data_IF_477112104833
#
_entry.id   IF_477112104833
#
_cell.length_a   1.000
_cell.length_b   1.000
_cell.length_c   1.000
_cell.angle_alpha   90.00
_cell.angle_beta   90.00
_cell.angle_gamma   90.00
#
_symmetry.space_group_name_H-M   'P 1'
#
loop_
_entity.id
_entity.type
_entity.pdbx_description
1 polymer ?
#
# COMPACT_ATOMS: atom_id res chain seq x y z
N UNK A 1 0.36 29.75 -30.31
CA UNK A 1 1.06 29.39 -28.86
C UNK A 1 -0.11 28.40 -28.36
N UNK A 2 0.27 27.08 -28.14
CA UNK A 2 -1.17 25.77 -27.81
C UNK A 2 -1.23 26.30 -27.04
N UNK A 3 -2.72 25.95 -26.71
CA UNK A 3 -3.55 25.50 -25.38
C UNK A 3 -3.36 24.08 -25.04
N UNK A 4 -3.00 24.50 -23.63
CA UNK A 4 -3.05 22.50 -23.16
C UNK A 4 -4.87 22.13 -22.97
N UNK A 5 -4.98 21.48 -23.57
CA UNK A 5 -6.59 20.77 -23.05
C UNK A 5 -6.01 20.19 -21.51
N UNK A 6 -7.31 20.01 -20.77
CA UNK A 6 -7.47 19.19 -19.73
C UNK A 6 -7.44 17.65 -19.72
N UNK A 7 -6.78 16.32 -18.78
CA UNK A 7 -7.20 15.40 -18.50
C UNK A 7 -6.84 15.36 -17.24
N UNK A 8 -8.02 14.87 -16.66
CA UNK A 8 -8.33 14.35 -14.95
C UNK A 8 -7.04 13.04 -14.79
N UNK A 9 -6.34 13.02 -14.00
CA UNK A 9 -5.10 12.02 -13.57
C UNK A 9 -5.80 12.36 -11.78
N UNK A 10 -6.31 10.81 -11.61
CA UNK A 10 -6.89 10.98 -9.96
C UNK A 10 -5.34 11.06 -9.27
N UNK A 11 -5.65 11.44 -7.95
CA UNK A 11 -4.40 11.76 -7.11
C UNK A 11 -4.25 10.18 -6.78
N UNK A 12 -3.02 9.76 -6.88
CA UNK A 12 -2.85 8.72 -5.31
C UNK A 12 -0.39 8.94 -5.39
N UNK A 13 -0.51 10.46 -4.84
CA UNK A 13 0.62 10.51 -4.14
C UNK A 13 0.25 9.88 -2.88
N UNK A 14 0.54 8.58 -2.55
CA UNK A 14 -0.02 8.23 -1.07
C UNK A 14 1.88 8.36 -0.52
N UNK A 15 2.06 9.84 -0.24
CA UNK A 15 2.54 10.09 1.11
C UNK A 15 1.50 9.69 2.28
N UNK A 16 2.06 8.28 2.60
CA UNK A 16 1.77 7.54 4.29
C UNK A 16 2.28 7.72 5.03
N UNK A 17 1.57 8.86 6.28
CA UNK A 17 2.84 9.18 7.00
C UNK A 17 3.30 7.86 8.18
N UNK A 18 4.42 7.25 7.59
CA UNK A 18 5.49 6.43 7.89
C UNK A 18 6.39 6.05 7.31
N UNK A 19 7.02 7.11 6.15
CA UNK A 19 8.38 6.75 5.76
C UNK A 19 8.68 5.85 4.42
N UNK A 20 7.01 5.27 4.10
CA UNK A 20 7.57 4.62 3.02
C UNK A 20 7.21 5.98 1.39
N UNK A 21 8.13 5.73 0.68
CA UNK A 21 7.77 6.30 -0.71
C UNK A 21 7.86 5.16 -1.84
N UNK A 22 6.60 4.63 -2.30
CA UNK A 22 6.04 3.81 -3.13
C UNK A 22 6.31 4.30 -4.62
N UNK A 23 7.18 3.82 -5.31
CA UNK A 23 8.04 4.43 -6.81
C UNK A 23 6.90 3.50 -7.51
N UNK A 24 5.64 3.99 -7.63
CA UNK A 24 5.20 3.54 -9.15
C UNK A 24 5.19 4.27 -10.03
N UNK A 25 5.81 5.67 -10.38
CA UNK A 25 5.77 6.72 -11.50
C UNK A 25 6.95 6.72 -11.93
N UNK A 26 7.63 6.68 -10.61
CA UNK A 26 9.58 7.38 -11.34
C UNK A 26 9.72 6.40 -12.92
N UNK A 27 9.40 5.26 -12.90
CA UNK A 27 10.26 4.18 -14.00
C UNK A 27 10.33 4.49 -15.52
N UNK A 28 8.69 5.56 -15.12
CA UNK A 28 8.05 6.25 -16.33
C UNK A 28 9.07 7.58 -17.23
N UNK A 29 9.79 7.98 -16.08
CA UNK A 29 10.40 9.39 -16.31
C UNK A 29 12.02 9.24 -15.86
N UNK A 30 12.57 7.70 -15.50
CA UNK A 30 13.86 7.88 -15.50
C UNK A 30 14.20 6.69 -16.56
N UNK A 31 15.40 6.86 -17.08
CA UNK A 31 15.64 5.73 -18.45
C UNK A 31 15.58 4.43 -17.87
N UNK A 32 16.02 3.57 -16.32
CA UNK A 32 15.83 2.79 -15.97
C UNK A 32 16.10 2.46 -14.28
N UNK A 33 15.47 1.07 -14.01
CA UNK A 33 14.96 1.18 -12.39
C UNK A 33 16.00 1.37 -12.02
N UNK A 34 17.30 0.95 -11.55
CA UNK A 34 18.80 1.27 -10.69
C UNK A 34 18.54 2.37 -10.57
N UNK A 35 18.79 3.83 -11.74
CA UNK A 35 18.42 5.11 -11.66
C UNK A 35 17.53 5.58 -10.79
N UNK A 36 16.13 4.93 -10.94
CA UNK A 36 14.81 5.72 -10.45
C UNK A 36 15.17 5.01 -8.90
N UNK A 37 15.83 3.86 -8.45
CA UNK A 37 15.73 3.82 -7.17
C UNK A 37 16.81 4.83 -6.47
N UNK A 38 18.06 5.01 -6.98
CA UNK A 38 19.29 5.78 -6.52
C UNK A 38 18.64 7.34 -6.38
N UNK A 39 18.24 8.05 -7.23
CA UNK A 39 17.59 9.21 -7.39
C UNK A 39 16.41 8.98 -5.97
N UNK A 40 15.22 8.44 -6.28
CA UNK A 40 14.58 7.71 -4.91
C UNK A 40 15.34 8.25 -3.38
N UNK A 41 16.88 7.17 -3.23
CA UNK A 41 17.47 6.88 -2.11
C UNK A 41 17.80 8.54 -2.13
N UNK A 42 18.61 9.13 -2.97
CA UNK A 42 19.14 10.31 -3.09
C UNK A 42 18.06 11.84 -2.36
N UNK A 43 16.97 11.76 -2.61
CA UNK A 43 15.63 12.79 -1.78
C UNK A 43 15.46 12.37 -0.89
N UNK A 44 14.93 10.85 -0.79
CA UNK A 44 14.18 10.63 0.81
C UNK A 44 15.28 10.51 1.62
N UNK A 45 16.55 9.93 1.34
CA UNK A 45 17.90 10.05 2.16
C UNK A 45 17.61 8.15 3.35
N UNK A 46 18.38 8.16 4.06
CA UNK A 46 18.62 6.91 5.22
C UNK A 46 17.50 6.75 5.80
N UNK A 47 16.27 7.45 6.56
CA UNK A 47 15.05 6.98 7.15
C UNK A 47 14.52 6.88 6.76
N UNK A 48 14.10 6.68 4.99
CA UNK A 48 12.74 6.50 4.41
C UNK A 48 13.32 4.69 3.74
N UNK A 49 12.21 3.97 3.81
CA UNK A 49 12.21 2.55 2.94
C UNK A 49 11.80 3.02 1.57
N UNK A 50 12.64 2.51 0.46
CA UNK A 50 11.98 2.24 -1.30
C UNK A 50 11.31 1.54 -1.06
N UNK A 51 10.17 1.24 -2.08
CA UNK A 51 9.48 0.45 -2.06
C UNK A 51 9.09 0.29 -3.83
N UNK A 52 9.33 -0.84 -4.63
CA UNK A 52 9.31 -0.61 -5.91
C UNK A 52 8.22 -1.95 -6.39
N UNK A 53 7.15 -1.50 -7.39
CA UNK A 53 5.82 -2.18 -7.93
C UNK A 53 6.77 -2.94 -8.83
N UNK A 54 6.84 -4.29 -9.39
CA UNK A 54 6.99 -5.23 -10.25
C UNK A 54 5.88 -6.04 -10.73
N UNK A 55 6.02 -6.35 -11.88
CA UNK A 55 4.99 -6.91 -12.43
C UNK A 55 5.54 -8.50 -13.03
N UNK A 56 6.71 -8.85 -12.61
CA UNK A 56 7.88 -9.62 -13.00
C UNK A 56 8.68 -10.19 -11.99
N UNK A 57 8.96 -11.60 -11.82
CA UNK A 57 10.30 -11.58 -10.34
C UNK A 57 11.15 -11.49 -11.28
N UNK A 58 11.90 -11.11 -12.45
CA UNK A 58 12.65 -10.69 -13.13
C UNK A 58 13.02 -9.15 -12.52
N UNK A 59 11.96 -8.49 -12.75
CA UNK A 59 11.65 -7.20 -12.33
C UNK A 59 12.05 -6.90 -11.00
N UNK A 60 11.55 -7.67 -10.26
CA UNK A 60 12.02 -8.01 -8.47
C UNK A 60 13.39 -7.91 -7.95
N UNK A 61 14.22 -9.01 -9.20
CA UNK A 61 15.39 -9.13 -8.74
C UNK A 61 16.07 -7.94 -8.60
N UNK A 62 15.83 -7.22 -10.34
CA UNK A 62 16.43 -5.98 -10.46
C UNK A 62 16.25 -4.59 -9.71
N UNK A 63 15.17 -4.56 -9.20
CA UNK A 63 14.56 -3.68 -7.97
C UNK A 63 15.63 -4.15 -6.63
N UNK A 64 15.52 -5.62 -6.44
CA UNK A 64 16.27 -5.73 -5.01
C UNK A 64 18.14 -5.36 -5.24
N UNK A 65 18.49 -5.67 -6.47
CA UNK A 65 19.90 -5.16 -7.08
C UNK A 65 19.77 -4.08 -7.01
N UNK A 66 18.81 -3.21 -7.22
CA UNK A 66 19.14 -1.54 -7.13
C UNK A 66 19.33 -1.24 -5.97
N UNK A 67 19.12 -1.85 -4.83
CA UNK A 67 18.49 -1.58 -3.33
C UNK A 67 17.07 -1.31 -3.40
N UNK A 68 16.50 -1.56 -3.39
CA UNK A 68 14.64 -1.47 -2.74
C UNK A 68 14.87 -2.27 -1.24
N UNK A 69 14.19 -1.50 -0.60
CA UNK A 69 14.36 -2.07 0.55
C UNK A 69 12.86 -3.47 0.73
N UNK A 70 12.07 -3.26 -0.08
CA UNK A 70 10.57 -3.78 -0.23
C UNK A 70 10.39 -3.64 -1.72
N UNK A 71 10.01 -5.19 -2.71
CA UNK A 71 9.57 -5.62 -3.32
C UNK A 71 7.66 -6.01 -3.63
N UNK A 72 7.33 -5.29 -4.19
CA UNK A 72 6.38 -5.50 -4.32
C UNK A 72 5.72 -5.96 -5.45
N UNK A 73 5.46 -7.15 -5.11
CA UNK A 73 4.62 -8.27 -6.74
C UNK A 73 2.83 -8.12 -6.84
N UNK A 74 2.66 -7.10 -7.91
CA UNK A 74 1.69 -6.93 -8.64
C UNK A 74 1.00 -7.80 -9.15
N UNK A 75 -0.74 -7.70 -8.46
CA UNK A 75 -1.38 -8.82 -9.37
C UNK A 75 -0.79 -10.38 -9.62
N UNK A 76 0.00 -11.05 -8.66
CA UNK A 76 0.73 -12.34 -8.95
C UNK A 76 -0.54 -13.34 -8.58
N UNK A 77 -0.76 -14.06 -9.29
CA UNK A 77 -1.59 -15.28 -8.05
C UNK A 77 -0.73 -16.31 -7.59
N UNK A 78 -1.52 -16.59 -6.46
CA UNK A 78 -1.18 -17.72 -4.81
C UNK A 78 0.39 -18.18 -5.31
N UNK A 79 0.29 -18.83 -6.27
CA UNK A 79 1.20 -20.36 -6.61
C UNK A 79 2.43 -19.72 -6.62
N UNK A 80 2.15 -18.57 -8.18
CA UNK A 80 3.39 -17.63 -8.50
C UNK A 80 4.45 -16.91 -8.06
N UNK A 81 3.21 -16.09 -7.03
CA UNK A 81 3.72 -15.45 -6.12
C UNK A 81 4.53 -15.81 -4.70
N UNK A 82 4.33 -17.09 -4.28
CA UNK A 82 4.86 -18.26 -3.36
C UNK A 82 6.22 -18.44 -3.70
N UNK A 83 6.62 -18.83 -5.31
CA UNK A 83 7.54 -19.36 -5.78
C UNK A 83 8.48 -18.22 -6.47
N UNK A 84 7.95 -17.23 -6.63
CA UNK A 84 8.71 -15.61 -7.08
C UNK A 84 9.70 -15.14 -5.23
N UNK A 85 8.47 -15.00 -4.44
CA UNK A 85 8.70 -14.70 -2.89
C UNK A 85 9.97 -16.22 -2.68
N UNK A 86 10.17 -16.90 -2.65
CA UNK A 86 10.74 -18.08 -2.19
C UNK A 86 12.17 -17.57 -2.63
N UNK A 87 12.19 -17.19 -3.83
CA UNK A 87 13.27 -17.64 -4.72
C UNK A 87 13.79 -15.94 -4.90
N UNK A 88 13.35 -14.60 -4.61
CA UNK A 88 13.70 -13.76 -4.09
C UNK A 88 14.57 -13.32 -2.67
N UNK A 89 13.69 -14.03 -1.18
CA UNK A 89 13.94 -14.41 -0.39
C UNK A 89 15.67 -14.99 -0.42
N UNK A 90 15.14 -15.93 -1.15
CA UNK A 90 16.94 -16.82 -1.14
C UNK A 90 17.76 -16.32 -1.89
N UNK A 91 17.87 -15.18 -2.88
CA UNK A 91 18.74 -14.25 -3.45
C UNK A 91 19.23 -13.42 -2.62
N UNK A 92 18.14 -12.61 -1.97
CA UNK A 92 18.09 -11.08 -1.32
C UNK A 92 17.05 -11.35 0.25
N UNK A 93 18.05 -12.07 1.09
CA UNK A 93 17.14 -12.26 2.54
C UNK A 93 16.79 -10.91 3.02
N UNK A 94 17.37 -10.10 2.94
CA UNK A 94 16.99 -8.34 3.38
C UNK A 94 15.64 -7.55 3.05
N UNK A 95 15.70 -8.36 1.93
CA UNK A 95 14.25 -7.27 1.24
C UNK A 95 13.38 -7.93 1.81
N UNK A 96 12.47 -6.62 1.68
CA UNK A 96 11.29 -7.34 2.23
C UNK A 96 9.52 -7.81 0.82
N UNK A 97 8.92 -8.54 0.85
CA UNK A 97 7.94 -8.91 -0.22
C UNK A 97 6.62 -8.27 0.24
N UNK A 98 6.10 -7.75 -0.64
CA UNK A 98 5.08 -7.18 -0.38
C UNK A 98 3.53 -7.98 -1.71
N UNK A 99 3.00 -8.46 -1.14
CA UNK A 99 1.80 -8.81 -2.26
C UNK A 99 0.64 -7.67 -2.33
N UNK A 100 0.44 -7.44 -3.59
CA UNK A 100 -0.64 -6.38 -3.75
C UNK A 100 -1.61 -6.94 -5.00
N UNK A 101 -2.80 -6.22 -5.19
CA UNK A 101 -3.46 -6.73 -6.30
C UNK A 101 -4.30 -7.59 -6.21
N UNK A 102 -5.41 -7.72 -6.33
CA UNK A 102 -7.09 -8.67 -6.54
C UNK A 102 -7.01 -9.53 -4.77
N UNK A 103 -6.73 -8.88 -4.27
CA UNK A 103 -6.61 -9.77 -2.74
C UNK A 103 -7.91 -9.41 -2.06
N UNK A 104 -8.79 -10.37 -2.12
CA UNK A 104 -9.87 -10.27 -1.40
C UNK A 104 -9.99 -11.11 0.33
N UNK A 105 -10.92 -10.82 1.17
CA UNK A 105 -10.28 -11.58 2.66
C UNK A 105 -10.78 -13.06 2.38
N UNK A 106 -11.75 -13.45 1.28
CA UNK A 106 -11.75 -14.86 1.15
C UNK A 106 -10.75 -15.69 0.40
N UNK A 107 -9.52 -14.68 -0.27
CA UNK A 107 -8.71 -15.21 -1.16
C UNK A 107 -7.24 -15.00 -0.41
N UNK A 108 -7.71 -14.38 0.74
CA UNK A 108 -6.32 -14.07 1.54
C UNK A 108 -5.76 -14.99 2.21
N UNK A 109 -6.23 -16.10 2.16
CA UNK A 109 -5.38 -17.29 3.44
C UNK A 109 -4.69 -18.24 2.17
N UNK A 110 -4.79 -17.39 0.89
CA UNK A 110 -3.97 -18.76 -0.37
C UNK A 110 -2.78 -17.65 -0.40
N UNK A 111 -2.52 -16.13 -0.19
CA UNK A 111 -1.17 -15.18 -0.37
C UNK A 111 -0.17 -15.59 1.01
N UNK A 112 -1.19 -16.17 2.69
CA UNK A 112 -0.25 -16.26 3.22
C UNK A 112 0.77 -17.35 3.06
N UNK A 113 2.51 -16.82 2.70
CA UNK A 113 3.51 -17.54 2.77
C UNK A 113 4.50 -16.99 4.26
N UNK A 114 5.55 -18.11 4.17
CA UNK A 114 6.61 -17.51 5.14
C UNK A 114 7.17 -16.46 4.32
N UNK A 115 7.64 -16.20 3.29
CA UNK A 115 8.48 -15.66 2.24
C UNK A 115 7.53 -14.45 2.21
N UNK A 116 6.35 -13.99 2.30
CA UNK A 116 5.26 -12.79 2.05
C UNK A 116 4.84 -12.22 3.22
N UNK A 117 6.18 -10.89 3.26
CA UNK A 117 6.10 -10.59 4.78
C UNK A 117 4.90 -9.60 5.29
N UNK A 118 4.21 -8.51 3.64
CA UNK A 118 3.61 -7.57 3.66
C UNK A 118 2.43 -8.26 2.62
N UNK A 119 1.14 -7.89 2.98
CA UNK A 119 0.48 -7.88 1.79
C UNK A 119 -0.80 -6.55 1.83
N UNK A 120 -0.83 -5.95 0.94
CA UNK A 120 -1.46 -5.14 0.56
C UNK A 120 -2.89 -5.57 0.27
N UNK A 121 -4.38 -4.98 0.90
CA UNK A 121 -5.80 -5.29 0.58
C UNK A 121 -6.38 -3.80 0.21
N UNK A 122 -6.48 -3.39 -1.06
CA UNK A 122 -7.39 -2.24 -1.38
C UNK A 122 -8.88 -2.13 -1.00
N UNK A 123 -9.40 -3.71 -0.90
CA UNK A 123 -11.00 -3.59 -0.27
C UNK A 123 -11.01 -2.76 1.16
N UNK A 124 -9.91 -2.55 1.55
CA UNK A 124 -10.44 -1.95 2.94
C UNK A 124 -11.00 -0.51 2.92
N UNK A 125 -10.22 0.03 1.70
CA UNK A 125 -10.52 1.42 1.60
C UNK A 125 -11.29 1.68 0.85
N UNK A 126 -11.32 0.89 -0.45
CA UNK A 126 -12.33 1.00 -1.60
C UNK A 126 -12.73 -0.23 -1.84
N UNK A 127 -14.56 0.08 -1.59
CA UNK A 127 -15.76 -0.81 -1.49
C UNK A 127 -15.88 -1.37 -0.13
N UNK A 128 -15.37 -0.35 0.54
CA UNK A 128 -15.96 -1.33 2.13
C UNK A 128 -17.26 -0.76 2.25
N UNK A 129 -18.40 -1.77 3.41
CA UNK A 129 -19.83 -0.90 3.37
C UNK A 129 -19.98 -0.34 4.08
N UNK A 130 -21.04 0.74 4.60
CA UNK A 130 -21.38 1.59 4.83
C UNK A 130 -22.14 1.25 6.43
N UNK A 131 -21.55 1.15 7.14
CA UNK A 131 -21.49 1.37 8.96
C UNK A 131 -23.05 2.49 8.93
N UNK A 132 -24.39 1.27 9.23
CA UNK A 132 -25.39 2.37 9.27
C UNK A 132 -25.48 2.76 11.01
N UNK A 133 -25.71 3.84 11.08
CA UNK A 133 -25.54 4.68 12.68
C UNK A 133 -26.73 4.92 12.66
N UNK A 134 -27.93 5.34 14.07
CA UNK A 134 -28.64 5.56 14.45
C UNK A 134 -28.44 6.53 15.96
N UNK A 135 -28.72 7.31 16.38
CA UNK A 135 -28.86 8.15 17.46
C UNK A 135 -30.57 8.24 17.99
N UNK A 136 -30.78 7.74 18.96
CA UNK A 136 -31.91 8.13 19.41
C UNK A 136 -31.32 8.77 20.97
N UNK A 137 -32.29 9.59 20.81
CA UNK A 137 -32.11 11.22 21.78
C UNK A 137 -33.22 10.79 22.60
N UNK A 138 -32.57 10.11 23.96
CA UNK A 138 -34.28 10.54 25.13
C UNK A 138 -33.82 11.79 25.80
N UNK A 139 -35.98 11.70 25.85
CA UNK A 139 -35.69 13.47 26.48
C UNK A 139 -35.57 12.96 28.00
N UNK A 140 -34.71 14.11 28.37
CA UNK A 140 -33.99 14.22 29.73
C UNK A 140 -35.29 13.97 30.74
N UNK A 141 -35.36 13.22 31.79
CA UNK A 141 -36.47 13.23 32.13
C UNK A 141 -36.42 14.17 33.44
N UNK A 142 -37.11 15.00 33.47
CA UNK A 142 -37.77 16.48 34.23
C UNK A 142 -37.68 15.81 35.40
N UNK A 143 -36.87 15.94 36.43
CA UNK A 143 -36.77 15.39 37.71
C UNK A 143 -37.82 16.25 38.48
N UNK A 144 -38.91 16.22 38.96
CA UNK A 144 -39.69 16.84 39.99
C UNK A 144 -38.89 17.77 40.85
N UNK A 145 -39.04 19.26 40.68
CA UNK A 145 -38.16 19.72 41.86
C UNK A 145 -39.38 20.32 43.06
N UNK A 146 -39.01 19.15 44.10
CA UNK A 146 -40.34 19.30 45.52
C UNK A 146 -39.76 20.62 46.19
N UNK A 147 -40.66 21.60 45.14
CA UNK A 147 -40.31 22.64 46.22
C UNK A 147 -41.46 22.62 47.72
N UNK A 148 -40.65 22.17 48.93
CA UNK A 148 -41.17 22.47 49.92
C UNK A 148 -41.82 23.56 50.67
N UNK A 149 -42.52 24.19 50.57
CA UNK A 149 -42.77 25.77 51.31
C UNK A 149 -43.30 25.16 52.60
N UNK A 150 -42.32 25.98 53.37
CA UNK A 150 -42.85 26.16 54.67
C UNK A 150 -43.19 27.12 55.02
#
# INVERSE_FOLDING_TARGET
MRSRPGCCAKRRAACWRAGLSSLQSSLTWSKNMREAVKDARSVCGFSSKIEVECGSREEGSEAATAGADIVMLDNFKPQELHAAAQLLKEEFPSVLIEASGGVTPDSLPQYLSPHVDIISLGCITQGCPVVDFSLKVQKPVAFPIIFQSQ
#
